data_IF_774852100895
#
_entry.id   IF_774852100895
#
_cell.length_a   1.000
_cell.length_b   1.000
_cell.length_c   1.000
_cell.angle_alpha   90.00
_cell.angle_beta   90.00
_cell.angle_gamma   90.00
#
_symmetry.space_group_name_H-M   'P 1'
#
loop_
_entity.id
_entity.type
_entity.pdbx_description
1 polymer ?
#
# COMPACT_ATOMS: atom_id res chain seq x y z
N UNK A 1 -22.42 12.26 -4.77
CA UNK A 1 -21.61 13.52 -4.84
C UNK A 1 -20.62 13.65 -5.58
N UNK A 2 -19.70 14.42 -6.16
CA UNK A 2 -18.27 14.35 -6.84
C UNK A 2 -17.68 14.92 -5.55
N UNK A 3 -16.40 13.27 -5.82
CA UNK A 3 -15.76 13.04 -3.93
C UNK A 3 -14.45 14.69 -4.64
N UNK A 4 -14.71 15.33 -4.43
CA UNK A 4 -13.85 16.30 -4.76
C UNK A 4 -12.33 16.50 -3.98
N UNK A 5 -11.59 16.08 -4.63
CA UNK A 5 -10.40 16.04 -4.53
C UNK A 5 -9.48 17.10 -3.43
N UNK A 6 -9.59 16.34 -1.67
CA UNK A 6 -8.98 17.36 -1.08
C UNK A 6 -7.45 17.76 -1.62
N UNK A 7 -7.89 18.59 -2.15
CA UNK A 7 -6.34 19.95 -2.32
C UNK A 7 -5.58 19.52 -0.96
N UNK A 8 -4.55 18.43 -0.66
CA UNK A 8 -3.93 18.80 0.97
C UNK A 8 -2.69 19.75 0.78
N UNK A 9 -3.13 20.81 1.46
CA UNK A 9 -1.77 21.68 1.92
C UNK A 9 -0.66 21.38 2.38
N UNK A 10 -0.79 19.92 3.05
CA UNK A 10 0.01 19.57 3.66
C UNK A 10 1.35 19.03 3.04
N UNK A 11 1.35 18.86 1.49
CA UNK A 11 2.38 18.58 0.25
C UNK A 11 2.79 19.79 -0.18
N UNK A 12 2.41 21.25 0.30
CA UNK A 12 2.57 22.03 -0.40
C UNK A 12 4.24 22.65 -0.18
N UNK A 13 5.29 22.70 -0.62
CA UNK A 13 6.55 22.89 -0.30
C UNK A 13 7.63 21.96 -0.14
N UNK A 14 7.17 20.41 -0.11
CA UNK A 14 7.86 19.57 0.24
C UNK A 14 8.26 19.46 -0.77
N UNK A 15 9.68 18.71 -0.96
CA UNK A 15 10.31 17.30 -2.05
C UNK A 15 9.49 16.60 -2.86
N UNK A 16 9.68 16.21 -3.67
CA UNK A 16 9.01 15.16 -4.41
C UNK A 16 9.37 13.80 -4.01
N UNK A 17 9.25 12.80 -3.86
CA UNK A 17 9.05 11.30 -2.71
C UNK A 17 9.22 11.61 -1.24
N UNK A 18 8.62 12.68 -0.66
CA UNK A 18 7.89 13.13 0.57
C UNK A 18 7.00 12.22 0.59
N UNK A 19 6.96 11.30 2.15
CA UNK A 19 6.46 10.35 2.44
C UNK A 19 5.05 10.88 2.90
N UNK A 20 3.53 11.10 2.74
CA UNK A 20 2.85 11.68 3.46
C UNK A 20 1.27 10.86 3.14
N UNK A 21 0.71 10.89 3.86
CA UNK A 21 -0.66 10.10 4.06
C UNK A 21 -1.42 11.27 3.57
N UNK A 22 -2.04 10.95 2.11
CA UNK A 22 -2.85 11.95 2.32
C UNK A 22 -4.65 11.22 1.84
N UNK A 23 -5.71 10.78 2.07
CA UNK A 23 -6.52 10.34 2.83
C UNK A 23 -7.09 10.62 4.12
N UNK A 24 -8.40 9.41 3.96
CA UNK A 24 -9.34 9.37 5.24
C UNK A 24 -8.35 8.19 5.73
N UNK A 25 -8.13 8.34 7.01
CA UNK A 25 -7.74 7.27 7.91
C UNK A 25 -9.62 6.49 8.39
N UNK A 26 -9.12 5.12 7.88
CA UNK A 26 -10.42 4.10 8.21
C UNK A 26 -10.48 3.55 9.24
N UNK A 27 -9.31 3.26 9.61
CA UNK A 27 -8.86 2.03 10.53
C UNK A 27 -8.10 3.18 11.92
N UNK A 28 -7.65 2.10 13.42
CA UNK A 28 -6.98 2.90 13.99
C UNK A 28 -5.40 2.82 14.51
N UNK A 29 -5.47 0.94 13.89
CA UNK A 29 -3.86 0.48 13.71
C UNK A 29 -4.04 -0.40 12.42
N UNK A 30 -2.72 -0.42 11.83
CA UNK A 30 -2.15 -1.19 10.21
C UNK A 30 -2.63 -2.73 10.98
N UNK A 31 -2.94 -3.26 9.90
CA UNK A 31 -3.07 -4.79 9.83
C UNK A 31 -2.18 -5.10 8.57
N UNK A 32 -1.33 -6.45 9.18
CA UNK A 32 -1.08 -6.95 8.49
C UNK A 32 -1.49 -8.54 8.25
N UNK A 33 -1.33 -9.13 6.98
CA UNK A 33 -2.01 -10.41 6.34
C UNK A 33 -0.81 -10.95 5.46
N UNK A 34 -0.46 -11.76 6.15
CA UNK A 34 0.45 -12.81 4.59
C UNK A 34 -0.35 -14.10 4.15
N UNK A 35 -0.29 -14.09 3.37
CA UNK A 35 -0.76 -15.56 2.40
C UNK A 35 -0.19 -15.90 1.58
N UNK A 36 0.50 -17.01 1.72
CA UNK A 36 1.62 -17.94 0.95
C UNK A 36 0.92 -19.41 0.31
N UNK A 37 1.00 -19.46 -0.82
CA UNK A 37 1.24 -20.93 -1.22
C UNK A 37 1.91 -21.54 -2.62
N UNK A 38 1.62 -22.50 -2.83
CA UNK A 38 2.11 -23.38 -3.64
C UNK A 38 1.14 -23.91 -4.32
N UNK A 39 1.21 -24.84 -5.46
CA UNK A 39 0.55 -26.48 -5.69
C UNK A 39 -0.26 -27.11 -4.75
N UNK A 40 0.57 -26.78 -3.18
CA UNK A 40 0.45 -28.00 -2.32
C UNK A 40 -0.28 -27.39 -1.07
N UNK A 41 -0.32 -26.25 -0.77
CA UNK A 41 -0.57 -25.89 0.56
C UNK A 41 -0.79 -24.27 0.30
N UNK A 42 -1.53 -24.00 1.62
CA UNK A 42 -1.79 -22.61 1.89
C UNK A 42 -2.03 -22.23 2.89
N UNK A 43 -1.04 -21.29 3.04
CA UNK A 43 -0.33 -20.80 4.62
C UNK A 43 -1.22 -19.25 4.62
N UNK A 44 -1.82 -18.79 5.48
CA UNK A 44 -2.16 -17.55 6.51
C UNK A 44 -1.72 -17.48 7.63
N UNK A 45 -1.25 -15.58 7.48
CA UNK A 45 -0.81 -15.66 9.02
C UNK A 45 -0.94 -13.98 9.12
N UNK A 46 -2.07 -13.73 10.31
CA UNK A 46 -1.17 -12.17 10.53
C UNK A 46 0.11 -12.27 11.33
N UNK A 47 0.63 -10.77 11.18
CA UNK A 47 1.79 -10.28 11.57
C UNK A 47 1.49 -8.93 12.23
N UNK A 48 3.00 -8.74 13.15
CA UNK A 48 2.79 -7.30 13.95
C UNK A 48 3.66 -6.46 13.68
N UNK A 49 4.79 -6.54 12.27
CA UNK A 49 5.56 -5.99 11.85
C UNK A 49 5.51 -6.32 10.53
N UNK A 50 6.02 -5.25 9.66
CA UNK A 50 6.50 -5.72 8.21
C UNK A 50 7.81 -6.55 7.78
N UNK A 51 8.61 -6.63 8.80
CA UNK A 51 9.53 -7.31 8.57
C UNK A 51 9.78 -8.90 8.87
N UNK A 52 8.76 -8.92 9.50
CA UNK A 52 8.21 -10.72 9.72
C UNK A 52 7.91 -10.89 8.02
N UNK A 53 7.73 -10.45 7.25
CA UNK A 53 7.07 -10.37 5.77
C UNK A 53 8.29 -10.71 4.55
N UNK A 54 9.38 -10.23 5.18
CA UNK A 54 10.69 -10.05 4.26
C UNK A 54 11.69 -11.79 3.74
N UNK A 55 11.38 -12.23 4.77
CA UNK A 55 11.68 -13.69 4.37
C UNK A 55 11.26 -14.35 3.02
N UNK A 56 9.40 -14.09 2.90
CA UNK A 56 8.89 -14.43 1.83
C UNK A 56 9.52 -14.38 0.20
N UNK A 57 10.25 -12.86 0.16
CA UNK A 57 11.11 -12.56 -1.03
C UNK A 57 11.97 -13.62 -1.19
N UNK A 58 12.34 -13.96 -1.29
CA UNK A 58 13.26 -14.90 -1.10
C UNK A 58 13.05 -16.76 -1.41
N UNK A 59 11.86 -16.99 -1.56
CA UNK A 59 11.19 -18.53 -1.30
C UNK A 59 10.57 -18.51 -2.74
N UNK A 60 10.41 -19.66 -2.86
CA UNK A 60 9.98 -20.59 -4.31
C UNK A 60 8.39 -20.40 -4.23
N UNK A 61 7.77 -19.46 -3.08
CA UNK A 61 6.42 -19.60 -3.16
C UNK A 61 5.61 -18.62 -3.98
N UNK A 62 4.48 -17.93 -4.13
CA UNK A 62 3.94 -16.95 -4.07
C UNK A 62 3.21 -16.65 -3.52
N UNK A 63 3.31 -15.22 -2.94
CA UNK A 63 3.00 -14.63 -1.46
C UNK A 63 2.53 -13.58 -1.48
N UNK A 64 1.51 -13.22 -0.67
CA UNK A 64 0.31 -11.84 -0.90
C UNK A 64 0.07 -11.43 0.33
N UNK A 65 0.96 -10.02 0.86
CA UNK A 65 1.65 -9.24 1.62
C UNK A 65 0.35 -8.19 1.59
N UNK A 66 -0.91 -8.84 2.09
CA UNK A 66 -1.91 -7.44 2.34
C UNK A 66 -1.80 -6.42 3.55
N UNK A 67 -1.93 -5.26 3.41
CA UNK A 67 -1.64 -4.44 4.18
C UNK A 67 -3.04 -3.33 4.23
N UNK A 68 -3.40 -3.08 5.54
CA UNK A 68 -4.62 -2.21 6.04
C UNK A 68 -4.32 -1.17 6.70
N UNK A 69 -4.39 0.28 6.63
CA UNK A 69 -4.56 1.05 7.04
C UNK A 69 -2.59 1.92 6.18
N UNK A 70 -2.68 2.28 5.46
CA UNK A 70 -1.62 3.15 4.48
C UNK A 70 -1.33 4.37 5.33
N UNK A 71 -2.07 4.59 6.43
CA UNK A 71 -1.62 5.90 7.54
C UNK A 71 -0.56 5.70 8.29
N UNK A 72 -0.30 4.37 8.88
CA UNK A 72 0.68 4.00 9.02
C UNK A 72 2.46 4.26 8.34
N UNK A 73 3.08 5.37 7.56
CA UNK A 73 3.96 5.74 7.31
C UNK A 73 5.42 5.00 7.12
N UNK A 74 5.50 5.03 8.19
CA UNK A 74 6.99 4.44 8.45
C UNK A 74 6.91 3.02 8.45
N UNK A 75 5.76 2.26 8.77
CA UNK A 75 5.60 0.87 8.26
C UNK A 75 6.07 0.60 6.56
N UNK A 76 4.91 1.38 5.71
CA UNK A 76 5.01 1.74 3.91
C UNK A 76 6.37 1.95 3.53
N UNK A 77 7.10 2.61 4.39
CA UNK A 77 8.41 2.89 4.06
C UNK A 77 9.64 1.68 4.02
N UNK A 78 9.43 1.18 5.74
CA UNK A 78 10.33 -0.30 5.31
C UNK A 78 9.98 -1.08 4.31
N UNK A 79 9.04 -1.15 4.26
CA UNK A 79 7.60 -2.12 3.09
C UNK A 79 8.94 -1.95 1.76
N UNK A 80 8.86 -0.42 1.24
CA UNK A 80 9.19 0.47 -0.27
C UNK A 80 10.92 -0.40 -0.04
N UNK A 81 11.79 0.04 1.34
CA UNK A 81 13.03 0.67 1.36
C UNK A 81 13.72 -0.88 0.79
N UNK A 82 12.40 -2.03 1.85
CA UNK A 82 13.14 -3.53 1.62
C UNK A 82 12.64 -4.32 0.41
N UNK A 83 12.02 -3.85 -0.31
CA UNK A 83 11.37 -4.28 -1.87
C UNK A 83 12.04 -3.18 -3.00
N UNK A 84 12.75 -2.45 -2.56
CA UNK A 84 13.46 -1.61 -3.96
C UNK A 84 12.37 -0.97 -4.46
N UNK A 85 11.22 -0.52 -3.74
CA UNK A 85 10.51 0.43 -4.57
C UNK A 85 11.23 1.56 -4.55
N UNK A 86 11.01 2.61 -5.70
CA UNK A 86 10.84 3.60 -6.08
C UNK A 86 10.07 5.30 -5.04
N UNK A 87 10.77 5.78 -4.54
CA UNK A 87 10.16 7.03 -3.54
C UNK A 87 9.06 7.72 -4.12
N UNK A 88 8.91 7.73 -5.50
CA UNK A 88 7.88 8.13 -6.24
C UNK A 88 6.53 7.72 -5.82
N UNK A 89 6.52 6.13 -6.34
CA UNK A 89 5.56 4.70 -6.41
C UNK A 89 5.30 4.87 -4.55
N UNK A 90 6.53 5.09 -3.55
CA UNK A 90 5.36 5.25 -2.18
C UNK A 90 4.93 6.35 -2.29
N UNK A 91 5.08 7.39 -2.26
CA UNK A 91 4.42 8.48 -2.48
C UNK A 91 3.09 8.77 -3.24
N UNK A 92 2.46 7.93 -3.98
CA UNK A 92 2.01 7.28 -5.12
C UNK A 92 0.67 6.48 -4.09
N UNK A 93 1.41 5.71 -3.06
CA UNK A 93 0.69 4.81 -2.60
C UNK A 93 0.31 5.56 -1.28
N UNK A 94 0.60 6.46 -1.18
CA UNK A 94 0.31 7.42 0.43
C UNK A 94 -0.84 7.95 -0.31
N UNK A 95 -0.87 8.44 -1.43
CA UNK A 95 -1.65 9.45 -2.02
C UNK A 95 -3.39 8.39 -2.69
N UNK A 96 -4.05 7.99 -1.58
CA UNK A 96 -5.45 7.84 -1.95
C UNK A 96 -6.22 8.23 -3.05
N UNK A 97 -5.89 9.95 -3.06
CA UNK A 97 -6.60 10.49 -4.12
C UNK A 97 -6.34 10.70 -5.63
N UNK A 98 -5.27 9.88 -5.88
CA UNK A 98 -5.10 9.68 -7.18
C UNK A 98 -5.97 8.83 -8.02
N UNK A 99 -6.24 8.87 -9.65
CA UNK A 99 -6.53 8.14 -10.64
C UNK A 99 -5.87 7.21 -10.44
N UNK A 100 -7.31 6.11 -10.89
CA UNK A 100 -6.22 4.29 -11.34
C UNK A 100 -4.98 4.78 -12.20
N UNK A 101 -4.09 3.74 -12.21
CA UNK A 101 -2.93 3.98 -12.95
C UNK A 101 -2.43 2.44 -12.75
N UNK A 102 -1.36 2.36 -14.09
CA UNK A 102 -0.41 1.40 -14.03
C UNK A 102 0.59 2.33 -14.46
N UNK A 103 1.58 1.63 -14.26
CA UNK A 103 3.13 1.89 -14.34
C UNK A 103 3.80 0.86 -14.05
N UNK A 104 4.70 0.91 -15.12
CA UNK A 104 5.59 -0.80 -15.54
C UNK A 104 7.01 0.24 -15.06
N UNK A 105 8.08 -0.93 -14.13
CA UNK A 105 9.30 -0.81 -14.08
C UNK A 105 9.84 -2.07 -14.03
N UNK A 106 11.32 -2.04 -14.24
CA UNK A 106 12.30 -3.22 -14.65
C UNK A 106 12.08 -4.26 -13.74
N UNK A 107 11.49 -3.67 -12.48
CA UNK A 107 11.55 -5.08 -11.20
C UNK A 107 10.16 -5.17 -10.67
N UNK A 108 9.02 -4.74 -11.42
CA UNK A 108 8.11 -4.09 -10.38
C UNK A 108 6.96 -3.86 -11.10
N UNK A 109 5.66 -3.99 -11.21
CA UNK A 109 4.27 -3.62 -11.48
C UNK A 109 3.93 -2.43 -10.29
N UNK A 110 3.36 -1.50 -10.79
CA UNK A 110 2.36 -0.44 -9.75
C UNK A 110 1.21 -0.92 -10.64
N UNK A 111 0.04 -0.82 -9.65
CA UNK A 111 -1.38 -0.77 -9.63
C UNK A 111 -2.13 0.07 -8.65
N UNK A 112 -2.41 1.03 -9.13
CA UNK A 112 -3.91 2.17 -8.78
C UNK A 112 -5.11 1.46 -8.76
N UNK A 113 -5.51 1.38 -7.84
CA UNK A 113 -7.47 0.98 -8.46
C UNK A 113 -8.28 1.75 -6.91
N UNK A 114 -9.60 1.83 -7.53
CA UNK A 114 -10.48 1.93 -6.50
C UNK A 114 -11.70 1.25 -6.39
N UNK A 115 -11.84 0.72 -5.03
CA UNK A 115 -12.97 0.04 -4.77
C UNK A 115 -14.17 0.87 -4.65
N UNK A 116 -15.05 0.45 -5.59
CA UNK A 116 -16.34 1.24 -5.13
C UNK A 116 -17.10 0.66 -4.13
N UNK A 117 -17.46 1.20 -3.36
CA UNK A 117 -18.67 0.58 -1.84
C UNK A 117 -20.30 1.06 -2.07
N UNK A 118 -21.31 0.50 -2.87
CA UNK A 118 -22.41 1.16 -2.64
C UNK A 118 -23.28 0.88 -1.38
N UNK A 119 -22.97 2.07 -0.82
CA UNK A 119 -24.26 2.26 0.63
C UNK A 119 -24.99 2.12 0.46
N UNK A 120 -26.27 1.23 0.05
CA UNK A 120 -27.63 1.33 -0.12
C UNK A 120 -28.63 2.26 0.82
N UNK A 121 -28.22 3.45 1.26
CA UNK A 121 -29.17 4.23 1.90
C UNK A 121 -29.80 5.24 0.77
N UNK A 122 -30.91 4.88 0.15
CA UNK A 122 -32.14 5.82 -0.21
C UNK A 122 -31.85 6.50 0.57
#
# INVERSE_FOLDING_TARGET
>A
MPRWIKHSSSMIGLPPGSLVHIGEQKIDKAHIRIIDYDENEVREREVDTIEECFPFRDQDSSTWINIDGLHDVALIEKLGLHFGAHPMVLEDILNTGQRPKFEDFDDYCFISLKMLYYNGKQ
#
